data_IF_413420370365
#
_entry.id   IF_413420370365
#
_cell.length_a   1.000
_cell.length_b   1.000
_cell.length_c   1.000
_cell.angle_alpha   90.00
_cell.angle_beta   90.00
_cell.angle_gamma   90.00
#
_symmetry.space_group_name_H-M   'P 1'
#
loop_
_entity.id
_entity.type
_entity.pdbx_description
1 polymer ?
#
# COMPACT_ATOMS: atom_id res chain seq x y z
N UNK A 1 42.84 -45.19 42.67
CA UNK A 1 41.80 -44.72 43.05
C UNK A 1 41.29 -43.12 43.19
N UNK A 2 40.82 -42.95 41.79
CA UNK A 2 40.74 -41.60 41.90
C UNK A 2 39.08 -41.32 41.61
N UNK A 3 38.35 -40.78 42.68
CA UNK A 3 36.84 -40.60 42.60
C UNK A 3 36.88 -38.94 41.79
N UNK A 4 36.13 -39.15 40.77
CA UNK A 4 36.09 -37.96 39.68
C UNK A 4 34.00 -37.49 40.98
N UNK A 5 34.34 -36.25 40.80
CA UNK A 5 32.70 -36.14 41.44
C UNK A 5 32.28 -34.85 40.66
N UNK A 6 30.96 -35.29 39.84
CA UNK A 6 30.47 -34.61 38.91
C UNK A 6 29.68 -33.54 39.84
N UNK A 7 29.82 -31.96 38.62
CA UNK A 7 29.21 -30.87 39.00
C UNK A 7 27.77 -30.96 38.21
N UNK A 8 27.06 -30.78 39.08
CA UNK A 8 25.09 -30.81 38.02
C UNK A 8 25.21 -29.24 38.04
N UNK A 9 25.48 -28.84 36.84
CA UNK A 9 25.22 -27.31 36.45
C UNK A 9 23.24 -27.55 36.56
N UNK A 10 22.80 -26.67 37.16
CA UNK A 10 21.09 -26.50 37.33
C UNK A 10 20.93 -24.93 36.51
N UNK A 11 20.45 -25.18 35.09
CA UNK A 11 20.35 -23.57 34.34
C UNK A 11 18.90 -23.13 34.64
N UNK A 12 19.16 -22.05 35.19
CA UNK A 12 17.85 -21.36 35.41
C UNK A 12 17.25 -20.98 34.38
N UNK A 13 15.97 -20.96 34.04
CA UNK A 13 15.60 -20.16 33.24
C UNK A 13 14.94 -19.33 33.44
N UNK A 14 16.20 -18.01 33.02
CA UNK A 14 15.64 -16.58 33.28
C UNK A 14 14.52 -16.62 32.47
N UNK A 15 13.43 -16.14 32.55
CA UNK A 15 12.20 -15.36 31.90
C UNK A 15 12.39 -13.95 31.22
N UNK A 16 12.36 -13.96 30.28
CA UNK A 16 12.24 -12.79 28.93
C UNK A 16 11.63 -11.59 29.37
N UNK A 17 12.79 -10.39 30.13
CA UNK A 17 11.98 -9.47 30.08
C UNK A 17 11.08 -8.76 29.17
N UNK A 18 10.33 -7.78 28.97
CA UNK A 18 9.59 -7.11 27.95
C UNK A 18 10.26 -6.42 27.38
N UNK A 19 10.55 -6.63 26.17
CA UNK A 19 11.11 -5.48 25.57
C UNK A 19 10.87 -3.89 25.77
N UNK A 20 12.01 -3.13 25.75
CA UNK A 20 11.70 -1.82 25.87
C UNK A 20 10.60 -1.45 24.54
N UNK A 21 9.47 -0.93 25.45
CA UNK A 21 8.48 -0.07 24.32
C UNK A 21 8.88 0.51 24.00
N UNK A 22 8.80 1.37 22.47
CA UNK A 22 9.14 2.22 21.77
C UNK A 22 8.45 3.60 22.53
N UNK A 23 9.23 4.66 22.17
CA UNK A 23 8.74 6.04 22.86
C UNK A 23 7.32 6.25 22.05
N UNK A 24 6.25 6.40 22.42
CA UNK A 24 5.29 7.03 22.34
C UNK A 24 5.41 8.58 21.99
N UNK A 25 5.35 8.52 20.56
CA UNK A 25 5.29 10.02 19.99
C UNK A 25 4.12 10.71 20.04
N UNK A 26 3.97 11.90 20.90
CA UNK A 26 2.77 12.43 21.43
C UNK A 26 2.10 12.88 19.73
N UNK A 27 0.26 12.43 20.24
CA UNK A 27 -0.21 12.57 18.78
C UNK A 27 -0.45 11.63 17.53
N UNK A 28 0.79 10.42 18.14
CA UNK A 28 0.39 9.36 17.42
C UNK A 28 0.24 7.80 17.73
N UNK A 29 -1.10 6.96 17.59
CA UNK A 29 -1.50 6.46 18.19
C UNK A 29 -1.96 4.66 16.94
N UNK A 30 -1.37 3.98 17.50
CA UNK A 30 -1.59 2.22 16.81
C UNK A 30 -3.35 2.32 16.38
N UNK A 31 -3.98 2.01 15.20
CA UNK A 31 -5.35 2.08 15.30
C UNK A 31 -5.82 0.64 14.68
N UNK A 32 -4.52 -0.19 14.01
CA UNK A 32 -4.26 -1.75 13.69
C UNK A 32 -2.92 -2.19 13.72
N UNK A 33 -3.13 -3.18 13.92
CA UNK A 33 -1.62 -3.70 13.95
C UNK A 33 -1.57 -6.00 13.72
N UNK A 34 -0.56 -6.11 13.44
CA UNK A 34 -0.28 -7.72 13.27
C UNK A 34 -0.29 -7.67 11.61
N UNK A 35 -0.56 -7.14 11.14
CA UNK A 35 -0.94 -6.51 9.62
C UNK A 35 0.49 -7.57 8.78
N UNK A 36 0.12 -8.08 7.24
CA UNK A 36 0.69 -8.67 6.60
C UNK A 36 1.10 -7.88 5.62
N UNK A 37 2.15 -7.21 5.60
CA UNK A 37 2.73 -6.14 4.66
C UNK A 37 1.37 -5.01 4.24
N UNK A 38 0.80 -4.38 5.26
CA UNK A 38 0.19 -3.33 4.90
C UNK A 38 0.31 -1.97 4.05
N UNK A 39 -0.93 -1.98 2.94
CA UNK A 39 -0.46 -0.83 2.08
C UNK A 39 -1.64 0.08 1.91
N UNK A 40 -2.23 0.57 0.78
CA UNK A 40 -3.26 1.21 0.84
C UNK A 40 -4.08 1.24 1.88
N UNK A 41 -4.92 2.51 2.20
CA UNK A 41 -5.86 2.60 3.01
C UNK A 41 -6.88 3.40 2.55
N UNK A 42 -7.99 3.38 2.72
CA UNK A 42 -9.72 3.81 2.49
C UNK A 42 -10.63 3.95 3.51
N UNK A 43 -11.14 5.08 4.15
CA UNK A 43 -12.20 5.12 4.71
C UNK A 43 -13.50 4.30 4.26
N UNK A 44 -14.45 3.40 4.72
CA UNK A 44 -15.81 3.64 4.23
C UNK A 44 -16.68 4.46 4.52
N UNK A 45 -17.92 4.22 3.98
CA UNK A 45 -19.15 5.13 4.60
C UNK A 45 -19.51 5.68 6.15
N UNK A 46 -19.07 4.50 6.87
CA UNK A 46 -19.75 4.64 7.91
C UNK A 46 -18.29 5.12 8.88
N UNK A 47 -16.99 5.39 8.15
CA UNK A 47 -16.04 5.44 9.15
C UNK A 47 -14.95 4.60 9.24
N UNK A 48 -15.14 3.49 9.22
CA UNK A 48 -14.45 2.08 9.56
C UNK A 48 -13.34 2.31 8.08
N UNK A 49 -11.86 2.14 8.79
CA UNK A 49 -10.81 1.92 7.57
C UNK A 49 -10.55 0.69 7.02
N UNK A 50 -10.29 0.51 5.69
CA UNK A 50 -9.95 -0.44 5.06
C UNK A 50 -8.55 -0.53 4.95
N UNK A 51 -8.01 -1.06 4.85
CA UNK A 51 -6.16 -1.85 4.80
C UNK A 51 -6.15 -3.27 3.87
N UNK A 52 -5.45 -2.63 2.69
CA UNK A 52 -4.63 -3.58 1.83
C UNK A 52 -3.72 -4.33 2.47
N UNK A 53 -3.95 -5.71 2.73
CA UNK A 53 -2.57 -6.83 3.31
C UNK A 53 -2.27 -7.33 1.92
N UNK A 54 -1.11 -7.35 1.39
CA UNK A 54 -0.57 -7.55 0.90
C UNK A 54 0.20 -9.76 0.92
N UNK A 55 0.06 -9.97 2.55
CA UNK A 55 -0.04 -11.11 2.54
C UNK A 55 1.52 -11.71 3.07
N UNK A 56 1.81 -13.15 3.12
CA UNK A 56 2.95 -13.35 3.74
C UNK A 56 3.44 -14.41 2.78
N UNK A 57 2.76 -14.53 1.46
CA UNK A 57 3.19 -16.08 0.92
C UNK A 57 2.30 -17.31 1.17
N UNK A 58 3.05 -18.50 0.98
CA UNK A 58 2.72 -19.72 1.62
C UNK A 58 3.08 -20.92 0.87
N UNK A 59 2.42 -22.02 1.34
CA UNK A 59 3.22 -23.41 0.93
C UNK A 59 3.03 -23.56 -0.30
N UNK A 60 2.12 -22.47 -1.52
CA UNK A 60 2.53 -23.27 -2.88
C UNK A 60 3.70 -23.37 -3.28
N UNK A 61 3.75 -22.95 -5.00
CA UNK A 61 5.33 -23.39 -5.51
C UNK A 61 6.41 -21.83 -4.92
N UNK A 62 7.13 -21.87 -5.11
CA UNK A 62 8.36 -21.34 -4.94
C UNK A 62 9.34 -21.25 -6.07
N UNK A 63 9.92 -19.79 -6.23
CA UNK A 63 10.31 -19.52 -7.57
C UNK A 63 11.24 -18.52 -6.86
N UNK A 64 12.61 -18.96 -7.24
CA UNK A 64 13.89 -18.27 -7.26
C UNK A 64 14.36 -17.50 -8.86
N UNK A 65 14.63 -16.03 -8.35
CA UNK A 65 14.98 -15.45 -9.29
C UNK A 65 16.35 -14.28 -8.62
N UNK A 66 16.90 -13.37 -9.28
CA UNK A 66 17.53 -12.58 -9.29
C UNK A 66 17.30 -11.22 -7.76
N UNK A 67 15.55 -11.32 -7.56
CA UNK A 67 15.58 -10.98 -6.86
C UNK A 67 15.33 -11.86 -5.51
N UNK A 68 15.36 -13.04 -5.59
CA UNK A 68 15.62 -13.95 -4.04
C UNK A 68 14.59 -15.04 -4.29
N UNK A 69 14.25 -15.93 -3.18
CA UNK A 69 13.07 -17.18 -3.28
C UNK A 69 11.84 -16.20 -2.86
N UNK A 70 11.02 -16.13 -3.62
CA UNK A 70 9.44 -15.93 -3.08
C UNK A 70 8.06 -17.40 -3.31
N UNK A 71 7.46 -17.37 -2.65
CA UNK A 71 6.92 -18.25 -2.50
C UNK A 71 5.16 -18.04 -2.58
N UNK A 72 4.21 -18.63 -3.21
CA UNK A 72 3.17 -18.28 -3.50
C UNK A 72 1.92 -19.21 -2.40
N UNK A 73 1.23 -17.92 -2.45
CA UNK A 73 -0.35 -18.81 -1.16
C UNK A 73 -1.49 -17.77 -1.14
N UNK A 74 -1.95 -17.92 -0.21
CA UNK A 74 -3.69 -17.51 -0.39
C UNK A 74 -3.51 -16.84 1.42
N UNK A 75 -2.68 -15.38 1.56
CA UNK A 75 -2.59 -15.04 3.09
C UNK A 75 -2.73 -13.50 2.98
N UNK A 76 -2.62 -12.94 1.61
CA UNK A 76 -3.49 -11.56 1.30
C UNK A 76 -5.53 -11.66 1.21
N UNK A 77 -5.36 -9.84 1.90
CA UNK A 77 -6.39 -9.43 2.59
C UNK A 77 -6.58 -8.77 2.83
N UNK A 78 -8.41 -7.98 2.96
CA UNK A 78 -8.78 -6.89 3.14
C UNK A 78 -9.08 -6.74 4.51
N UNK A 79 -8.37 -5.64 5.29
CA UNK A 79 -8.96 -5.58 6.62
C UNK A 79 -9.44 -4.57 7.21
N UNK A 80 -9.98 -4.56 8.00
CA UNK A 80 -10.91 -3.60 8.32
C UNK A 80 -10.62 -2.82 10.05
N UNK A 81 -10.38 -1.96 10.18
CA UNK A 81 -10.01 -0.96 11.63
C UNK A 81 -11.39 -0.55 11.66
N UNK A 82 -11.85 -0.43 12.67
CA UNK A 82 -13.31 0.60 13.20
C UNK A 82 -13.62 -0.13 14.40
N UNK A 83 -14.71 1.11 15.00
CA UNK A 83 -14.73 0.41 16.90
C UNK A 83 -14.30 -0.22 17.82
N UNK A 84 -12.86 0.02 17.65
CA UNK A 84 -12.48 -0.53 18.63
C UNK A 84 -11.92 -2.00 18.50
N UNK A 85 -12.11 -2.35 17.10
CA UNK A 85 -11.57 -3.89 16.68
C UNK A 85 -10.98 -3.54 15.17
N UNK A 86 -10.39 -4.93 14.74
CA UNK A 86 -9.64 -5.22 13.02
C UNK A 86 -10.24 -6.46 13.13
N UNK A 87 -10.56 -6.61 11.67
CA UNK A 87 -10.90 -8.10 11.24
C UNK A 87 -10.90 -8.17 9.75
N UNK A 88 -10.51 -9.22 9.26
CA UNK A 88 -10.66 -9.49 7.95
C UNK A 88 -12.10 -9.30 6.99
N UNK A 89 -12.20 -8.93 5.99
CA UNK A 89 -13.53 -8.75 5.33
C UNK A 89 -13.63 -9.57 4.22
N UNK A 90 -12.09 -9.60 3.92
CA UNK A 90 -11.66 -10.09 2.79
C UNK A 90 -10.93 -11.26 3.31
N UNK A 91 -10.66 -13.00 2.84
CA UNK A 91 -8.96 -13.44 3.18
C UNK A 91 -9.24 -14.54 2.09
N UNK A 92 -8.08 -14.97 2.06
CA UNK A 92 -7.30 -15.78 1.44
C UNK A 92 -7.05 -15.43 -0.24
N UNK A 93 -7.30 -14.17 -0.11
CA UNK A 93 -6.65 -13.76 -1.46
C UNK A 93 -5.08 -13.98 -2.06
N UNK A 94 -4.52 -13.93 -2.93
CA UNK A 94 -3.55 -14.13 -4.03
C UNK A 94 -2.41 -13.57 -3.35
N UNK A 95 -1.32 -14.29 -2.77
CA UNK A 95 0.13 -13.44 -2.21
C UNK A 95 0.97 -14.61 -2.66
N UNK A 96 1.83 -13.38 -2.73
CA UNK A 96 3.34 -14.10 -3.10
C UNK A 96 4.66 -13.36 -1.99
N UNK A 97 5.20 -14.09 -1.67
CA UNK A 97 6.32 -13.45 -0.39
C UNK A 97 8.04 -14.09 -0.04
N UNK A 98 8.64 -13.52 -0.01
CA UNK A 98 9.71 -14.22 0.32
C UNK A 98 9.39 -15.46 1.36
N UNK A 99 10.24 -16.17 2.01
CA UNK A 99 10.04 -17.13 3.04
C UNK A 99 9.85 -16.14 4.31
N UNK A 100 10.32 -15.66 4.64
CA UNK A 100 10.40 -14.64 5.85
C UNK A 100 8.99 -13.99 5.73
N UNK A 101 8.24 -14.40 4.75
CA UNK A 101 6.38 -13.58 4.78
C UNK A 101 6.87 -11.47 4.13
N UNK A 102 8.22 -11.60 3.50
CA UNK A 102 8.45 -10.13 3.68
C UNK A 102 8.18 -9.71 2.13
N UNK A 103 7.86 -8.22 1.81
CA UNK A 103 8.04 -7.83 0.50
C UNK A 103 7.11 -8.36 -0.61
N UNK A 104 5.51 -8.83 0.11
CA UNK A 104 4.55 -9.53 -0.48
C UNK A 104 4.07 -8.98 -1.66
N UNK A 105 3.74 -9.65 -2.67
CA UNK A 105 2.76 -9.34 -4.11
C UNK A 105 1.15 -10.05 -3.67
N UNK A 106 0.40 -8.74 -3.90
CA UNK A 106 -0.79 -9.11 -3.45
C UNK A 106 -1.19 -8.07 -3.65
N UNK A 107 -2.72 -7.83 -2.46
CA UNK A 107 -3.67 -7.07 -2.26
C UNK A 107 -2.46 -5.34 -1.87
N UNK A 108 -2.72 -4.47 -2.71
CA UNK A 108 -1.53 -3.25 -3.08
C UNK A 108 -2.10 -1.80 -2.74
N UNK A 109 -3.29 -1.88 -3.11
CA UNK A 109 -4.08 -0.43 -2.60
C UNK A 109 -5.82 -1.01 -2.54
N UNK A 110 -6.77 -0.41 -1.50
CA UNK A 110 -8.16 -0.30 -1.91
C UNK A 110 -8.56 0.94 -1.65
N UNK A 111 -9.90 1.04 -2.31
CA UNK A 111 -10.81 1.98 -2.47
C UNK A 111 -12.25 1.41 -1.31
N UNK A 112 -13.46 2.17 -0.95
CA UNK A 112 -14.57 1.91 -1.03
C UNK A 112 -15.76 2.25 -1.84
N UNK A 113 -16.80 1.40 -2.03
CA UNK A 113 -17.80 2.57 -2.92
C UNK A 113 -18.94 2.69 -1.84
N UNK A 114 -19.47 3.74 -2.65
CA UNK A 114 -20.53 4.31 -1.55
C UNK A 114 -21.19 3.15 -1.03
N UNK A 115 -21.60 2.04 -0.95
CA UNK A 115 -22.37 0.68 -0.73
C UNK A 115 -21.70 0.08 0.27
N UNK A 116 -20.46 0.54 0.54
CA UNK A 116 -19.60 -0.20 1.55
C UNK A 116 -18.93 -1.53 0.75
N UNK A 117 -19.01 -1.56 -0.31
CA UNK A 117 -17.93 -2.66 -1.19
C UNK A 117 -16.28 -2.23 -1.41
N UNK A 118 -15.34 -3.35 -0.44
CA UNK A 118 -14.34 -2.67 -0.93
C UNK A 118 -13.62 -3.13 -2.43
N UNK A 119 -13.00 -2.50 -3.06
CA UNK A 119 -12.74 -2.74 -4.25
C UNK A 119 -11.04 -2.43 -4.50
N UNK A 120 -10.29 -3.81 -4.70
CA UNK A 120 -8.72 -3.56 -4.43
C UNK A 120 -7.99 -3.89 -5.39
N UNK A 121 -6.60 -3.81 -5.66
CA UNK A 121 -5.65 -4.20 -6.43
C UNK A 121 -5.18 -5.08 -6.03
N UNK A 122 -5.10 -5.85 -7.08
CA UNK A 122 -4.05 -7.10 -6.88
C UNK A 122 -3.00 -6.99 -7.69
N UNK A 123 -1.13 -7.39 -7.32
CA UNK A 123 -0.10 -7.11 -7.94
C UNK A 123 -0.05 -8.05 -9.00
N UNK A 124 0.70 -8.30 -9.68
CA UNK A 124 1.08 -9.28 -10.69
C UNK A 124 2.54 -10.08 -9.83
N UNK A 125 2.16 -11.59 -9.47
CA UNK A 125 3.30 -12.63 -9.45
C UNK A 125 4.40 -12.56 -10.66
N UNK A 126 5.35 -12.24 -10.63
CA UNK A 126 6.30 -11.80 -12.16
C UNK A 126 7.04 -13.45 -12.59
N UNK A 127 6.41 -14.45 -12.67
CA UNK A 127 5.82 -15.52 -13.08
C UNK A 127 5.60 -15.85 -14.40
N UNK A 128 6.64 -16.62 -15.21
CA UNK A 128 6.89 -17.34 -16.78
C UNK A 128 5.44 -17.49 -17.23
N UNK A 129 4.23 -17.44 -16.88
CA UNK A 129 3.04 -17.97 -16.99
C UNK A 129 2.36 -17.29 -18.15
N UNK A 130 1.70 -17.30 -19.83
CA UNK A 130 1.09 -16.22 -20.25
C UNK A 130 -0.47 -15.85 -19.78
N UNK A 131 -0.87 -16.63 -18.88
CA UNK A 131 -2.03 -16.46 -18.18
C UNK A 131 -2.18 -16.52 -16.41
N UNK A 132 -0.96 -16.66 -16.03
CA UNK A 132 -1.30 -16.41 -14.45
C UNK A 132 -0.32 -14.85 -14.17
N UNK A 133 -1.48 -13.82 -13.43
CA UNK A 133 -3.08 -13.86 -13.37
C UNK A 133 -3.27 -13.32 -12.42
N UNK A 134 -2.19 -12.25 -11.91
CA UNK A 134 -2.91 -10.99 -10.79
C UNK A 134 -2.35 -10.13 -10.91
N UNK A 135 -2.69 -9.59 -12.46
CA UNK A 135 -2.86 -7.78 -12.64
C UNK A 135 -4.23 -7.81 -12.28
N UNK A 136 -5.24 -7.25 -11.40
CA UNK A 136 -6.46 -6.97 -11.02
C UNK A 136 -6.63 -6.44 -10.53
N UNK A 137 -7.99 -5.71 -10.64
CA UNK A 137 -8.91 -4.82 -9.87
C UNK A 137 -9.87 -5.43 -9.61
N UNK A 138 -10.25 -6.12 -8.38
CA UNK A 138 -11.16 -6.80 -7.81
C UNK A 138 -12.41 -6.09 -6.94
N UNK A 139 -13.79 -6.47 -7.05
CA UNK A 139 -14.91 -6.07 -6.07
C UNK A 139 -15.47 -7.15 -5.81
N UNK A 140 -15.53 -7.15 -3.96
CA UNK A 140 -17.15 -8.35 -3.32
C UNK A 140 -16.10 -9.69 -3.69
N UNK A 141 -14.78 -9.80 -3.75
CA UNK A 141 -14.12 -10.93 -3.99
C UNK A 141 -13.86 -11.64 -5.71
N UNK A 142 -14.50 -10.76 -6.19
CA UNK A 142 -14.46 -11.37 -7.89
C UNK A 142 -13.56 -10.02 -8.76
N UNK A 143 -12.71 -10.78 -9.81
CA UNK A 143 -12.09 -9.93 -10.50
C UNK A 143 -13.51 -9.11 -11.40
N UNK A 144 -12.95 -7.39 -10.98
CA UNK A 144 -14.09 -6.79 -12.10
C UNK A 144 -13.48 -6.48 -13.34
N UNK A 145 -11.53 -6.57 -13.09
CA UNK A 145 -10.98 -6.16 -14.31
C UNK A 145 -9.93 -6.84 -14.52
N UNK A 146 -9.57 -7.27 -15.68
CA UNK A 146 -8.18 -8.22 -16.00
C UNK A 146 -7.16 -7.27 -16.81
N UNK A 147 -5.97 -6.42 -16.34
CA UNK A 147 -4.84 -5.98 -16.47
C UNK A 147 -3.83 -6.53 -16.91
N UNK A 148 -3.62 -8.22 -16.42
CA UNK A 148 -2.73 -8.99 -17.11
C UNK A 148 -2.68 -9.29 -18.58
N UNK A 149 -4.18 -9.74 -18.94
CA UNK A 149 -4.48 -9.79 -20.02
C UNK A 149 -4.27 -8.36 -21.46
N UNK A 150 -4.05 -7.91 -21.25
CA UNK A 150 -3.68 -6.90 -21.92
C UNK A 150 -1.80 -7.04 -22.95
N UNK A 151 -1.66 -6.46 -24.02
CA UNK A 151 -0.53 -6.41 -24.77
C UNK A 151 0.60 -6.46 -24.00
N UNK A 152 0.89 -5.24 -23.20
CA UNK A 152 1.65 -4.97 -22.02
C UNK A 152 0.92 -5.40 -20.55
N UNK A 153 1.39 -6.86 -20.40
CA UNK A 153 0.79 -6.82 -19.01
C UNK A 153 1.01 -5.83 -17.40
N UNK A 154 0.12 -5.70 -17.03
CA UNK A 154 0.06 -4.53 -16.10
C UNK A 154 0.36 -5.01 -14.65
N UNK A 155 0.68 -4.01 -13.38
CA UNK A 155 0.95 -3.88 -12.26
C UNK A 155 0.23 -2.80 -11.75
N UNK A 156 -1.36 -3.21 -11.18
CA UNK A 156 -1.77 -2.07 -10.60
C UNK A 156 -1.63 -1.82 -9.36
N UNK A 157 -0.73 -0.87 -9.17
CA UNK A 157 -0.39 -0.30 -7.23
C UNK A 157 -0.98 0.35 -6.90
N UNK A 158 -2.07 1.44 -7.22
CA UNK A 158 -2.66 1.98 -6.91
C UNK A 158 -4.32 1.96 -7.12
N UNK A 159 -5.72 2.24 -6.32
CA UNK A 159 -6.82 2.28 -6.77
C UNK A 159 -7.70 3.49 -5.74
N UNK A 160 -8.34 4.18 -6.69
CA UNK A 160 -9.28 5.78 -6.41
C UNK A 160 -10.73 5.45 -6.80
N UNK A 161 -11.67 5.14 -6.07
CA UNK A 161 -13.15 5.08 -6.45
C UNK A 161 -13.36 7.13 -6.72
N UNK A 162 -13.77 6.54 -8.10
CA UNK A 162 -14.56 8.08 -8.65
C UNK A 162 -16.00 8.23 -8.68
N UNK A 163 -16.80 9.02 -8.81
CA UNK A 163 -17.96 9.00 -9.79
C UNK A 163 -18.16 8.24 -10.91
N UNK A 164 -17.95 8.20 -11.88
CA UNK A 164 -17.60 7.28 -13.39
C UNK A 164 -16.99 5.94 -12.72
N UNK A 165 -16.23 5.63 -12.00
CA UNK A 165 -15.63 4.47 -11.56
C UNK A 165 -14.58 3.99 -10.97
N UNK A 166 -13.14 3.72 -11.09
CA UNK A 166 -12.39 3.71 -10.15
C UNK A 166 -11.08 3.85 -11.28
N UNK A 167 -10.27 4.54 -11.06
CA UNK A 167 -8.83 5.05 -11.24
C UNK A 167 -8.12 4.30 -10.93
N UNK A 168 -7.13 3.96 -11.49
CA UNK A 168 -5.88 3.10 -11.46
C UNK A 168 -4.27 2.98 -11.69
N UNK A 169 -3.88 3.09 -10.98
CA UNK A 169 -2.55 3.79 -11.75
C UNK A 169 -1.77 1.74 -11.71
N UNK A 170 -1.21 1.72 -12.95
CA UNK A 170 -0.34 0.98 -13.31
C UNK A 170 0.72 1.11 -13.70
N UNK A 171 1.24 0.71 -12.60
CA UNK A 171 3.22 0.89 -12.69
C UNK A 171 3.86 0.32 -14.01
N UNK A 172 3.45 -0.83 -14.48
CA UNK A 172 4.07 -1.23 -15.56
C UNK A 172 4.04 -0.38 -16.95
N UNK A 173 2.80 0.33 -17.06
CA UNK A 173 2.34 1.09 -18.05
C UNK A 173 3.20 2.69 -17.67
N UNK A 174 3.27 2.72 -16.24
CA UNK A 174 3.49 4.22 -15.71
C UNK A 174 1.92 5.26 -16.36
N UNK A 175 0.57 4.69 -16.22
CA UNK A 175 -0.45 4.77 -16.76
C UNK A 175 -1.64 4.90 -15.93
N UNK A 176 -2.12 6.28 -16.35
CA UNK A 176 -3.48 6.35 -14.97
C UNK A 176 -4.93 5.92 -16.28
N UNK A 177 -4.97 4.62 -15.60
CA UNK A 177 -6.21 3.79 -16.06
C UNK A 177 -7.32 4.06 -15.31
N UNK A 178 -8.50 4.09 -16.03
CA UNK A 178 -9.87 3.93 -15.57
C UNK A 178 -10.98 2.74 -16.01
N UNK A 179 -11.21 2.09 -14.75
CA UNK A 179 -11.65 0.99 -14.96
C UNK A 179 -13.54 1.31 -14.23
N UNK A 180 -14.55 0.59 -15.88
CA UNK A 180 -15.33 1.48 -15.22
C UNK A 180 -15.94 0.38 -14.54
N UNK A 181 -17.19 0.94 -13.93
CA UNK A 181 -18.67 -0.29 -12.70
C UNK A 181 -18.69 -1.53 -13.27
N UNK A 182 -18.58 -1.81 -14.82
CA UNK A 182 -18.44 -2.87 -15.53
C UNK A 182 -17.76 -3.77 -16.07
N UNK A 183 -16.51 -2.85 -15.64
CA UNK A 183 -14.66 -3.68 -15.58
C UNK A 183 -14.47 -3.33 -17.14
N UNK A 184 -15.03 -2.08 -18.04
CA UNK A 184 -14.20 -1.72 -19.14
C UNK A 184 -13.06 -0.78 -18.48
N UNK A 185 -11.95 -0.71 -19.46
CA UNK A 185 -10.62 -0.36 -19.49
C UNK A 185 -10.62 0.77 -20.08
N UNK A 186 -9.83 1.69 -19.92
CA UNK A 186 -10.06 2.94 -20.81
C UNK A 186 -8.32 3.41 -20.08
N UNK A 187 -7.25 4.00 -20.93
CA UNK A 187 -6.54 4.96 -19.99
C UNK A 187 -6.64 6.04 -20.23
N UNK A 188 -6.40 6.57 -19.49
CA UNK A 188 -6.60 8.30 -19.28
C UNK A 188 -5.55 9.05 -19.63
N UNK A 189 -4.26 8.68 -19.11
CA UNK A 189 -2.85 9.44 -19.36
C UNK A 189 -1.76 8.51 -19.84
N UNK A 190 -0.26 8.18 -20.10
CA UNK A 190 0.64 7.83 -19.80
C UNK A 190 1.83 8.79 -19.46
N UNK A 191 2.09 8.65 -18.30
CA UNK A 191 3.11 9.69 -17.81
C UNK A 191 4.13 10.07 -18.39
N UNK A 192 5.09 10.88 -18.63
CA UNK A 192 6.34 11.25 -19.44
C UNK A 192 7.85 10.21 -19.22
N UNK A 193 8.40 9.69 -19.75
CA UNK A 193 9.23 8.93 -19.28
C UNK A 193 10.35 10.16 -19.15
N UNK A 194 11.39 9.50 -17.73
CA UNK A 194 11.89 10.49 -17.31
C UNK A 194 12.99 9.78 -16.98
N UNK A 195 14.61 10.80 -16.89
CA UNK A 195 15.62 10.12 -16.03
C UNK A 195 15.66 11.01 -14.65
N UNK A 196 15.48 9.98 -13.10
CA UNK A 196 15.54 8.54 -13.20
C UNK A 196 13.96 8.33 -13.44
N UNK A 197 14.07 7.02 -14.42
CA UNK A 197 13.01 6.42 -14.53
C UNK A 197 11.71 6.58 -13.68
N UNK A 198 10.76 6.65 -14.62
CA UNK A 198 9.12 6.93 -13.90
C UNK A 198 8.67 5.71 -13.46
N UNK A 199 7.77 5.52 -12.40
CA UNK A 199 7.49 4.45 -11.70
C UNK A 199 6.50 4.98 -11.16
N UNK A 200 5.75 5.03 -11.35
CA UNK A 200 3.87 5.94 -10.91
C UNK A 200 3.57 5.15 -9.72
N UNK A 201 3.49 5.52 -8.43
CA UNK A 201 3.05 4.73 -7.36
C UNK A 201 1.57 4.78 -6.64
N UNK A 202 1.09 5.89 -6.71
CA UNK A 202 0.01 6.19 -5.95
C UNK A 202 -1.09 7.47 -6.84
N UNK A 203 -2.07 7.49 -6.17
CA UNK A 203 -3.41 8.50 -7.06
C UNK A 203 -4.13 9.48 -6.16
N UNK A 204 -4.28 10.50 -6.39
CA UNK A 204 -5.23 11.76 -5.59
C UNK A 204 -6.17 12.16 -6.34
N UNK A 205 -7.34 12.54 -6.36
CA UNK A 205 -8.05 13.68 -6.77
C UNK A 205 -7.95 14.99 -5.49
N UNK A 206 -7.55 15.94 -6.33
CA UNK A 206 -7.68 17.08 -6.15
C UNK A 206 -8.63 17.86 -6.02
N UNK A 207 -8.92 19.14 -5.09
CA UNK A 207 -10.41 19.81 -5.22
C UNK A 207 -10.15 20.62 -6.22
N UNK A 208 -9.62 20.64 -7.10
CA UNK A 208 -9.39 20.90 -8.68
C UNK A 208 -9.89 20.24 -9.43
N UNK A 209 -10.65 18.50 -9.36
CA UNK A 209 -11.32 18.03 -9.89
C UNK A 209 -10.19 17.42 -11.01
N UNK A 210 -8.58 17.39 -11.22
CA UNK A 210 -7.84 16.80 -11.32
C UNK A 210 -6.75 15.57 -10.55
N UNK A 211 -6.50 14.89 -11.13
CA UNK A 211 -5.68 13.80 -10.99
C UNK A 211 -4.11 13.84 -10.49
N UNK A 212 -3.70 13.71 -9.13
CA UNK A 212 -2.30 13.79 -9.03
C UNK A 212 -2.08 12.42 -8.85
N UNK A 213 -0.44 11.72 -9.38
CA UNK A 213 -0.41 10.82 -9.54
C UNK A 213 1.65 10.82 -9.08
N UNK A 214 1.67 10.35 -8.10
CA UNK A 214 2.97 10.04 -7.57
C UNK A 214 4.07 9.19 -8.34
N UNK A 215 5.20 8.79 -7.92
CA UNK A 215 6.33 8.44 -8.60
C UNK A 215 7.25 8.33 -7.51
N UNK A 216 8.07 6.93 -8.09
CA UNK A 216 9.51 6.72 -6.91
C UNK A 216 10.31 7.86 -7.33
N UNK A 217 10.79 8.27 -8.42
CA UNK A 217 11.71 9.11 -8.49
C UNK A 217 11.45 10.91 -7.96
N UNK A 218 10.18 10.95 -7.01
CA UNK A 218 10.05 12.08 -6.46
C UNK A 218 9.38 12.98 -7.31
N UNK A 219 8.51 12.29 -8.26
CA UNK A 219 7.86 13.84 -9.03
C UNK A 219 6.18 13.37 -8.46
N UNK A 220 5.36 14.57 -8.65
CA UNK A 220 4.19 14.22 -8.72
C UNK A 220 3.60 14.99 -10.44
N UNK A 221 2.79 14.06 -10.65
CA UNK A 221 1.70 14.39 -12.27
C UNK A 221 0.79 15.05 -12.22
N UNK A 222 0.29 16.15 -12.18
CA UNK A 222 -1.35 16.39 -12.41
C UNK A 222 -1.79 16.29 -14.07
N UNK A 223 -2.63 15.49 -13.96
CA UNK A 223 -3.51 14.77 -14.77
C UNK A 223 -5.17 15.62 -14.91
N UNK A 224 -5.18 16.63 -15.82
CA UNK A 224 -6.12 16.66 -16.32
C UNK A 224 -7.14 16.08 -17.39
N UNK A 225 -8.15 15.76 -16.65
CA UNK A 225 -8.61 14.26 -18.49
C UNK A 225 -8.85 15.19 -19.79
N UNK A 226 -8.34 15.06 -20.86
CA UNK A 226 -8.44 15.14 -22.13
C UNK A 226 -6.86 15.81 -22.36
N UNK A 227 -6.12 16.37 -21.47
CA UNK A 227 -4.94 16.56 -21.42
C UNK A 227 -3.64 16.39 -20.91
N UNK A 228 -2.20 16.83 -21.69
CA UNK A 228 -1.62 16.02 -20.92
C UNK A 228 -0.72 16.15 -19.47
N UNK A 229 -0.57 15.58 -19.01
CA UNK A 229 0.43 14.89 -18.05
C UNK A 229 1.60 16.23 -17.30
N UNK A 230 1.03 17.28 -16.44
CA UNK A 230 1.76 18.21 -16.24
C UNK A 230 2.71 17.81 -15.01
N UNK A 231 4.10 18.22 -14.57
CA UNK A 231 4.50 18.39 -13.32
C UNK A 231 3.91 19.38 -12.37
N UNK A 232 3.21 18.78 -11.43
CA UNK A 232 2.84 19.39 -10.06
C UNK A 232 4.09 19.85 -9.10
N UNK A 233 4.74 18.73 -8.81
CA UNK A 233 5.84 19.06 -8.06
C UNK A 233 6.93 17.76 -7.77
N UNK A 234 8.23 18.29 -7.94
CA UNK A 234 9.76 17.75 -7.58
C UNK A 234 10.72 17.58 -6.96
N UNK A 235 11.72 17.06 -6.71
CA UNK A 235 12.92 17.09 -6.22
C UNK A 235 12.01 16.27 -4.27
N UNK A 236 11.04 15.48 -4.50
CA UNK A 236 10.82 14.87 -3.96
C UNK A 236 12.17 13.13 -3.28
N UNK A 237 11.80 12.83 -2.36
CA UNK A 237 13.00 11.49 -2.25
C UNK A 237 12.17 10.05 -3.20
N UNK A 238 11.26 10.54 -2.99
CA UNK A 238 10.30 9.24 -3.81
C UNK A 238 8.71 9.32 -3.13
N UNK A 239 7.89 9.34 -3.78
CA UNK A 239 6.63 9.33 -3.35
C UNK A 239 6.00 7.81 -3.37
N UNK A 240 5.54 7.37 -1.78
CA UNK A 240 4.69 6.33 -1.84
C UNK A 240 3.37 6.16 -1.82
N UNK A 241 3.14 7.66 -1.20
CA UNK A 241 1.63 8.03 -1.60
C UNK A 241 1.05 9.06 -1.20
N UNK A 242 -0.04 9.50 -1.65
CA UNK A 242 -0.48 11.15 -1.36
C UNK A 242 -2.28 11.68 -1.11
N UNK A 243 -2.23 12.23 -0.38
CA UNK A 243 -3.90 12.66 -0.33
C UNK A 243 -3.93 13.92 -0.08
N UNK A 244 -5.54 14.11 -0.84
CA UNK A 244 -5.67 15.34 -0.27
C UNK A 244 -6.73 16.09 0.90
N UNK A 245 -6.65 16.70 1.84
CA UNK A 245 -7.14 17.54 2.71
C UNK A 245 -8.79 18.43 2.52
N UNK A 246 -9.35 18.21 3.64
CA UNK A 246 -10.74 19.05 2.80
C UNK A 246 -10.27 20.40 2.68
N UNK A 247 -9.58 21.01 3.64
CA UNK A 247 -8.63 22.08 3.18
C UNK A 247 -8.09 22.71 1.67
N UNK A 248 -7.38 21.38 1.04
CA UNK A 248 -6.74 21.25 -0.13
C UNK A 248 -5.27 21.89 0.03
N UNK A 249 -4.98 21.17 1.08
CA UNK A 249 -3.42 20.79 1.53
C UNK A 249 -3.21 19.47 0.60
N UNK A 250 -2.00 19.45 -0.03
CA UNK A 250 -1.52 17.75 -0.24
C UNK A 250 -1.17 17.27 1.08
N UNK A 251 -1.00 15.97 1.18
CA UNK A 251 -0.08 15.47 2.17
C UNK A 251 0.18 14.17 1.40
N UNK A 252 2.07 13.81 1.52
CA UNK A 252 2.67 13.51 0.91
C UNK A 252 3.41 12.57 1.92
N UNK A 253 3.77 10.99 1.86
CA UNK A 253 4.46 9.80 2.05
C UNK A 253 5.19 9.77 0.99
N UNK A 254 6.85 10.89 1.57
CA UNK A 254 7.64 11.06 0.99
C UNK A 254 8.78 10.21 1.48
N UNK A 255 9.18 9.33 0.99
CA UNK A 255 10.16 7.93 1.57
C UNK A 255 9.61 6.95 2.90
N UNK A 256 10.72 8.00 3.94
CA UNK A 256 9.88 7.66 5.20
C UNK A 256 9.20 8.81 6.03
N UNK A 257 8.53 9.59 5.47
CA UNK A 257 8.33 11.18 6.06
C UNK A 257 6.75 11.48 5.47
N UNK A 258 5.99 11.98 6.38
CA UNK A 258 4.45 12.57 6.17
C UNK A 258 5.16 14.00 5.71
N UNK A 259 4.94 14.30 4.50
CA UNK A 259 4.67 16.14 4.29
C UNK A 259 3.95 16.26 3.93
N UNK A 260 3.19 17.68 4.57
CA UNK A 260 2.41 18.59 3.59
C UNK A 260 3.01 19.46 2.70
N UNK A 261 2.47 19.42 1.66
CA UNK A 261 2.86 20.77 0.55
C UNK A 261 1.99 21.74 0.72
N UNK A 262 1.90 22.94 0.99
CA UNK A 262 0.84 23.88 0.80
C UNK A 262 0.48 24.84 -0.58
N UNK A 263 -0.46 25.71 -0.46
CA UNK A 263 -0.40 26.10 -1.81
C UNK A 263 0.31 27.32 -2.78
N UNK A 264 1.54 27.17 -1.54
CA UNK A 264 2.61 28.14 -2.48
C UNK A 264 3.65 27.71 -2.31
N UNK A 265 3.87 26.29 -2.58
CA UNK A 265 4.75 25.41 -3.00
C UNK A 265 5.74 25.05 -1.43
N UNK A 266 5.03 26.16 -0.48
CA UNK A 266 5.73 25.57 1.06
C UNK A 266 5.88 23.75 1.35
N UNK A 267 6.66 23.46 1.76
CA UNK A 267 6.53 21.98 2.54
C UNK A 267 7.27 22.24 3.52
N UNK A 268 6.42 21.39 4.63
CA UNK A 268 6.03 21.23 5.93
C UNK A 268 6.71 19.73 6.27
N UNK A 269 7.51 19.23 7.51
CA UNK A 269 7.72 17.85 7.64
C UNK A 269 6.51 17.82 8.81
N UNK A 270 5.53 16.48 8.68
CA UNK A 270 4.20 16.76 9.42
C UNK A 270 5.13 15.47 10.83
N UNK A 271 5.39 14.39 10.07
CA UNK A 271 6.28 13.37 11.06
C UNK A 271 7.36 12.56 9.59
N UNK A 272 8.39 12.43 10.83
CA UNK A 272 9.57 11.65 10.20
C UNK A 272 10.11 10.34 10.56
N UNK A 273 10.49 9.97 9.60
CA UNK A 273 11.17 8.07 10.10
C UNK A 273 10.44 7.23 10.32
N UNK A 274 9.28 7.01 9.88
CA UNK A 274 8.34 6.39 9.71
C UNK A 274 8.83 4.44 9.54
N UNK A 275 8.62 3.71 9.83
CA UNK A 275 9.26 2.16 9.29
C UNK A 275 8.46 1.98 8.12
N UNK A 276 9.16 1.95 6.97
CA UNK A 276 8.32 1.29 5.66
C UNK A 276 7.19 1.27 5.54
N UNK A 277 6.88 2.96 4.86
CA UNK A 277 5.32 3.11 5.21
C UNK A 277 4.57 2.83 4.07
N UNK A 278 3.33 2.34 3.61
CA UNK A 278 3.15 1.78 2.59
C UNK A 278 1.76 2.74 1.96
N UNK A 279 1.19 3.15 2.37
CA UNK A 279 -0.33 3.94 2.05
C UNK A 279 -0.71 5.24 3.39
N UNK A 280 -1.54 6.07 2.59
CA UNK A 280 -2.11 7.03 3.15
C UNK A 280 -3.62 6.96 3.23
N UNK A 281 -3.95 7.98 4.57
CA UNK A 281 -5.66 7.84 4.29
C UNK A 281 -5.78 9.48 5.52
N UNK A 282 -6.69 10.41 5.03
CA UNK A 282 -6.75 11.35 5.83
C UNK A 282 -8.23 11.04 6.46
N UNK A 283 -8.19 11.29 7.20
CA UNK A 283 -9.87 11.93 8.15
C UNK A 283 -9.97 12.82 9.10
N UNK A 284 -10.82 14.24 8.99
CA UNK A 284 -10.52 15.02 10.30
C UNK A 284 -9.74 15.56 10.05
N UNK A 285 -9.11 15.81 11.24
CA UNK A 285 -7.21 16.30 11.94
C UNK A 285 -6.32 14.89 11.38
N UNK A 286 -6.41 13.93 11.13
CA UNK A 286 -5.69 13.35 11.36
C UNK A 286 -5.32 12.25 9.97
N UNK A 287 -4.01 11.83 10.14
CA UNK A 287 -3.43 11.23 8.90
C UNK A 287 -3.44 9.38 9.34
N UNK A 288 -3.73 8.74 8.67
CA UNK A 288 -3.70 7.24 8.72
C UNK A 288 -2.51 6.90 7.72
N UNK A 289 -1.68 6.29 8.27
CA UNK A 289 -0.31 5.41 7.74
C UNK A 289 -0.06 4.39 8.11
N UNK A 290 0.38 2.91 7.01
CA UNK A 290 0.29 2.25 6.95
C UNK A 290 2.15 1.69 7.40
N UNK A 291 2.47 1.26 8.07
CA UNK A 291 4.29 0.86 8.02
C UNK A 291 4.42 -0.29 8.41
N UNK A 292 5.34 -0.72 7.92
CA UNK A 292 5.96 -2.43 8.01
C UNK A 292 5.39 -2.67 6.61
N UNK A 293 5.22 -1.82 5.47
CA UNK A 293 4.71 -2.49 4.66
C UNK A 293 5.51 -3.71 3.91
N UNK A 294 6.55 -3.79 3.98
CA UNK A 294 7.24 -4.98 3.52
C UNK A 294 7.43 -5.87 4.89
N UNK A 295 6.64 -5.95 6.14
CA UNK A 295 6.95 -7.03 6.81
C UNK A 295 5.91 -8.15 6.84
N UNK A 296 6.13 -9.36 7.31
CA UNK A 296 4.75 -10.27 7.37
C UNK A 296 4.69 -9.96 9.05
N UNK A 297 3.43 -9.90 9.33
CA UNK A 297 2.89 -10.37 10.92
C UNK A 297 3.23 -9.19 11.66
N UNK A 298 3.79 -8.00 11.36
CA UNK A 298 4.23 -6.95 12.47
C UNK A 298 3.67 -5.58 11.81
N UNK A 299 2.89 -5.25 10.25
CA UNK A 299 2.55 -4.42 10.09
C UNK A 299 1.44 -3.79 11.33
N UNK A 300 1.87 -2.15 10.85
CA UNK A 300 0.81 -1.32 11.96
C UNK A 300 0.10 -0.28 10.99
N UNK A 301 -0.84 0.32 11.34
CA UNK A 301 -1.35 1.58 11.23
C UNK A 301 -1.38 2.41 12.40
N UNK A 302 -0.80 3.36 11.96
CA UNK A 302 -0.63 4.79 12.80
C UNK A 302 -1.43 5.82 12.54
N UNK A 303 -2.23 6.16 13.37
CA UNK A 303 -2.84 7.68 13.61
C UNK A 303 -2.01 8.78 13.72
N UNK A 304 -2.14 9.67 12.97
CA UNK A 304 -0.95 11.26 13.30
C UNK A 304 -1.78 12.26 13.06
N UNK A 305 -1.93 13.02 14.06
CA UNK A 305 -2.50 14.60 14.43
C UNK A 305 -2.18 15.32 13.38
N UNK A 306 -2.55 15.97 12.62
CA UNK A 306 -2.23 16.94 11.61
C UNK A 306 -2.56 18.91 11.90
#
# INVERSE_FOLDING_TARGET
MAVVGLLSGGSLIRAAEPGPTAPVRPGVEVVAHGLDNPRGLAFGPRGELYIAEGGRGGPGPCRADARGRTCSGRSGAITVAGFGRQWRVEAGLPSVASPAGAYALGPSDVTVTAEGDPVHTVRRDGGPAPRAGMAQVNRRGAVLADLGAQETPGDPVAVLATAQGYLVVDAAGDALIRVGRRGRVQTIATLPQRTPATEATSVAEGPDGAYYVGERAGRIWRIEPGRDPRMYASGLRGVVDLAWSPSGDLYVLDGTDLLRLGRRGTRTVVTAGLTAPGGLALRGRDAYVSTCATCGGTGAVLRIRL
#
